data_IF_477321913416
#
_entry.id   IF_477321913416
#
_cell.length_a   1.000
_cell.length_b   1.000
_cell.length_c   1.000
_cell.angle_alpha   90.00
_cell.angle_beta   90.00
_cell.angle_gamma   90.00
#
_symmetry.space_group_name_H-M   'P 1'
#
loop_
_entity.id
_entity.type
_entity.pdbx_description
1 polymer ?
#
# COMPACT_ATOMS: atom_id res chain seq x y z
N UNK A 1 -14.57 -2.00 4.40
CA UNK A 1 -14.72 -2.82 5.65
C UNK A 1 -15.32 -3.75 6.30
N UNK A 2 -14.79 -4.02 6.71
CA UNK A 2 -14.82 -5.60 7.33
C UNK A 2 -16.26 -5.81 8.21
N UNK A 3 -16.46 -7.12 7.90
CA UNK A 3 -17.73 -7.66 8.88
C UNK A 3 -17.47 -8.78 9.91
N UNK A 4 -17.80 -9.09 11.06
CA UNK A 4 -17.97 -10.14 11.23
C UNK A 4 -18.00 -11.59 10.38
N UNK A 5 -17.21 -12.30 10.68
CA UNK A 5 -16.68 -13.75 9.91
C UNK A 5 -16.14 -13.77 9.03
N UNK A 6 -15.47 -12.67 8.28
CA UNK A 6 -14.98 -12.59 7.28
C UNK A 6 -13.05 -12.60 7.64
N UNK A 7 -12.74 -13.12 6.92
CA UNK A 7 -11.19 -13.44 7.09
C UNK A 7 -10.15 -12.53 7.01
N UNK A 8 -9.52 -11.84 7.07
CA UNK A 8 -8.25 -10.44 6.73
C UNK A 8 -7.12 -10.81 6.93
N UNK A 9 -6.31 -10.84 5.83
CA UNK A 9 -5.12 -11.16 5.84
C UNK A 9 -4.00 -9.46 5.75
N UNK A 10 -3.04 -9.85 6.29
CA UNK A 10 -2.07 -8.74 5.95
C UNK A 10 -0.14 -9.58 5.47
N UNK A 11 -0.18 -9.77 4.12
CA UNK A 11 1.26 -10.53 3.77
C UNK A 11 2.03 -9.93 3.96
N UNK A 12 2.39 -8.43 4.41
CA UNK A 12 3.22 -7.63 5.08
C UNK A 12 3.29 -7.34 6.81
N UNK A 13 2.86 -7.20 7.67
CA UNK A 13 1.86 -7.34 8.32
C UNK A 13 3.03 -6.15 9.71
N UNK A 14 4.20 -6.29 9.44
CA UNK A 14 4.47 -5.00 10.12
C UNK A 14 4.34 -5.55 11.76
N UNK A 15 4.32 -4.67 12.79
CA UNK A 15 3.30 -4.52 13.90
C UNK A 15 2.37 -4.93 13.99
N UNK A 16 0.93 -5.28 12.83
CA UNK A 16 0.32 -5.15 13.18
C UNK A 16 -1.09 -4.45 12.59
N UNK A 17 -0.79 -2.97 12.31
CA UNK A 17 -1.55 -1.64 12.54
C UNK A 17 -3.01 -2.14 11.66
N UNK A 18 -3.21 -3.00 10.47
CA UNK A 18 -4.04 -2.88 9.47
C UNK A 18 -4.72 -4.28 10.19
N UNK A 19 -3.92 -4.84 10.69
CA UNK A 19 -5.25 -5.98 11.14
C UNK A 19 -5.68 -5.32 12.67
N UNK A 20 -4.82 -4.85 13.59
CA UNK A 20 -5.62 -4.12 14.40
C UNK A 20 -6.82 -2.90 14.25
N UNK A 21 -6.61 -1.48 13.19
CA UNK A 21 -7.73 -1.25 12.64
C UNK A 21 -8.81 -1.59 12.36
N UNK A 22 -8.69 -2.97 11.74
CA UNK A 22 -9.65 -3.83 10.88
C UNK A 22 -10.67 -4.60 12.17
N UNK A 23 -9.68 -5.04 13.35
CA UNK A 23 -10.60 -5.66 14.40
C UNK A 23 -10.93 -4.37 14.94
N UNK A 24 -10.68 -3.38 15.64
CA UNK A 24 -11.82 -2.38 16.10
C UNK A 24 -12.72 -1.24 15.32
N UNK A 25 -12.66 -1.34 14.21
CA UNK A 25 -13.45 -1.34 13.19
C UNK A 25 -14.27 -2.37 13.17
N UNK A 26 -14.55 -3.37 13.63
CA UNK A 26 -15.36 -4.54 13.74
C UNK A 26 -16.20 -4.04 14.79
N UNK A 27 -15.43 -4.55 15.68
CA UNK A 27 -16.05 -4.36 17.35
C UNK A 27 -17.20 -3.04 17.48
N UNK A 28 -16.43 -1.45 17.06
CA UNK A 28 -16.89 -0.13 17.36
C UNK A 28 -18.12 -0.25 16.39
N UNK A 29 -18.12 -0.79 15.49
CA UNK A 29 -19.06 -0.69 14.22
C UNK A 29 -20.38 -2.08 14.26
N UNK A 30 -19.94 -3.07 15.29
CA UNK A 30 -20.78 -4.26 15.30
C UNK A 30 -20.77 -4.46 17.21
N UNK A 31 -21.43 -3.64 17.87
CA UNK A 31 -21.50 -3.73 19.20
C UNK A 31 -22.20 -5.10 19.63
N UNK A 32 -22.70 -5.19 19.16
CA UNK A 32 -23.33 -6.82 19.65
C UNK A 32 -23.52 -8.11 18.85
N UNK A 33 -21.94 -8.51 19.08
CA UNK A 33 -21.38 -9.85 18.19
C UNK A 33 -21.76 -11.02 19.06
N UNK A 34 -22.40 -12.15 18.61
CA UNK A 34 -22.63 -13.12 18.98
C UNK A 34 -21.35 -13.80 19.45
N UNK A 35 -22.00 -14.76 21.12
CA UNK A 35 -20.31 -15.61 21.60
C UNK A 35 -19.60 -16.45 20.11
N UNK A 36 -20.21 -16.59 19.22
CA UNK A 36 -19.51 -17.23 18.11
C UNK A 36 -18.88 -16.76 17.36
N UNK A 37 -19.24 -15.40 16.85
CA UNK A 37 -18.57 -13.87 16.29
C UNK A 37 -17.73 -13.54 16.97
N UNK A 38 -17.91 -13.34 18.57
CA UNK A 38 -16.84 -12.99 19.00
C UNK A 38 -15.46 -13.73 19.22
N UNK A 39 -15.87 -15.75 19.31
CA UNK A 39 -14.32 -16.61 19.44
C UNK A 39 -14.03 -16.27 17.95
N UNK A 40 -14.96 -16.25 16.77
CA UNK A 40 -14.20 -16.21 15.73
C UNK A 40 -13.37 -15.01 15.35
N UNK A 41 -13.49 -13.71 15.76
CA UNK A 41 -13.05 -12.74 15.73
C UNK A 41 -11.24 -12.98 16.54
N UNK A 42 -11.09 -14.02 17.75
CA UNK A 42 -10.57 -13.83 18.23
C UNK A 42 -9.25 -14.92 17.69
N UNK A 43 -9.76 -16.03 17.04
CA UNK A 43 -9.32 -17.43 17.00
C UNK A 43 -9.08 -17.49 15.46
N UNK A 44 -10.06 -16.53 14.55
CA UNK A 44 -9.91 -17.37 13.15
C UNK A 44 -10.28 -15.81 11.69
N UNK A 45 -10.16 -14.99 12.57
CA UNK A 45 -10.59 -13.86 11.25
C UNK A 45 -9.72 -13.11 10.78
N UNK A 46 -8.21 -13.10 11.34
CA UNK A 46 -6.66 -12.14 11.32
C UNK A 46 -6.07 -13.28 10.82
N UNK A 47 -5.08 -13.31 9.73
CA UNK A 47 -3.77 -13.70 9.83
C UNK A 47 -2.59 -12.79 9.11
N UNK A 48 -1.11 -12.71 9.25
CA UNK A 48 -0.35 -11.66 9.05
C UNK A 48 0.59 -12.87 8.53
N UNK A 49 2.15 -12.44 7.85
CA UNK A 49 3.24 -12.76 7.27
C UNK A 49 3.70 -11.41 7.33
N UNK A 50 5.12 -11.49 8.66
CA UNK A 50 5.81 -10.72 8.59
C UNK A 50 7.55 -11.96 8.41
N UNK A 51 8.73 -10.98 7.78
CA UNK A 51 10.02 -11.61 8.04
C UNK A 51 10.36 -11.33 8.60
N UNK A 52 10.94 -10.43 9.35
CA UNK A 52 11.65 -10.02 10.60
C UNK A 52 11.15 -10.60 11.61
N UNK A 53 11.65 -11.70 12.08
CA UNK A 53 11.10 -12.08 13.79
C UNK A 53 10.81 -11.44 14.93
N UNK A 54 11.60 -10.09 14.95
CA UNK A 54 10.96 -9.45 16.01
C UNK A 54 10.28 -8.30 15.79
N UNK A 55 9.83 -8.25 15.14
CA UNK A 55 8.88 -7.14 14.41
C UNK A 55 7.38 -8.66 14.39
N UNK A 56 7.74 -9.30 14.02
CA UNK A 56 6.37 -10.52 14.02
C UNK A 56 5.83 -10.82 15.36
N UNK A 57 7.30 -11.09 16.25
CA UNK A 57 6.97 -10.64 18.05
C UNK A 57 6.20 -9.67 18.48
N UNK A 58 6.66 -8.43 18.26
CA UNK A 58 6.14 -7.06 18.63
C UNK A 58 4.29 -7.03 17.79
N UNK A 59 4.27 -7.29 16.81
CA UNK A 59 3.01 -8.25 15.79
C UNK A 59 2.26 -8.67 17.00
N UNK A 60 2.41 -10.16 17.32
CA UNK A 60 1.52 -11.00 17.87
C UNK A 60 1.65 -10.29 19.56
N UNK A 61 2.42 -10.00 19.97
CA UNK A 61 2.24 -9.21 21.71
C UNK A 61 1.04 -8.58 21.14
N UNK A 62 1.49 -7.04 19.90
CA UNK A 62 0.25 -6.16 19.66
C UNK A 62 -1.44 -6.65 19.95
N UNK A 63 -1.32 -7.83 18.64
CA UNK A 63 -2.54 -9.11 18.59
C UNK A 63 -3.30 -9.27 19.91
N UNK A 64 -2.53 -10.09 20.96
CA UNK A 64 -2.63 -10.92 21.99
C UNK A 64 -3.51 -9.48 22.92
N UNK A 65 -2.81 -7.96 23.17
CA UNK A 65 -2.81 -7.42 24.26
C UNK A 65 -4.36 -6.41 23.47
N UNK A 66 -4.99 -6.57 21.93
CA UNK A 66 -6.29 -6.48 21.52
C UNK A 66 -6.68 -7.70 21.70
N UNK A 67 -6.55 -8.84 22.66
CA UNK A 67 -7.38 -10.34 22.47
C UNK A 67 -7.56 -10.67 21.66
N UNK A 68 -6.61 -10.47 20.33
CA UNK A 68 -6.46 -11.32 19.03
C UNK A 68 -5.59 -12.67 19.37
N UNK A 69 -5.49 -13.84 18.67
CA UNK A 69 -4.76 -15.05 19.29
C UNK A 69 -4.84 -15.99 20.62
N UNK A 70 -4.86 -16.92 20.92
CA UNK A 70 -4.99 -17.48 22.13
C UNK A 70 -3.19 -18.51 21.90
N UNK A 71 -3.14 -19.42 23.12
CA UNK A 71 -2.22 -20.22 23.23
C UNK A 71 -2.04 -21.58 21.91
N UNK A 72 -3.41 -21.64 21.34
CA UNK A 72 -4.02 -22.50 20.42
C UNK A 72 -3.41 -21.89 18.89
N UNK A 73 -3.84 -20.46 18.88
CA UNK A 73 -4.05 -19.78 17.61
C UNK A 73 -3.17 -18.42 17.74
N UNK A 74 -2.14 -18.81 16.89
CA UNK A 74 -1.13 -17.91 16.73
C UNK A 74 -1.08 -16.98 15.21
N UNK A 75 -1.86 -15.66 15.32
CA UNK A 75 -2.35 -15.18 13.90
C UNK A 75 -1.24 -14.87 13.31
N UNK A 76 0.10 -14.75 13.02
CA UNK A 76 0.97 -14.13 12.92
C UNK A 76 2.28 -15.27 12.47
N UNK A 77 2.74 -15.32 11.11
CA UNK A 77 3.48 -15.89 10.49
C UNK A 77 4.63 -15.69 10.42
N UNK A 78 5.94 -16.09 10.81
CA UNK A 78 7.37 -15.49 10.24
C UNK A 78 7.89 -16.13 9.28
N UNK A 79 7.60 -15.49 8.34
CA UNK A 79 7.69 -15.89 7.09
C UNK A 79 7.88 -15.11 5.78
N UNK A 80 8.77 -15.69 4.46
CA UNK A 80 8.63 -14.57 3.11
C UNK A 80 7.09 -15.22 2.26
N UNK A 81 6.31 -14.20 2.70
CA UNK A 81 5.07 -14.24 2.30
C UNK A 81 4.83 -14.61 0.36
N UNK A 82 5.77 -13.63 0.03
CA UNK A 82 6.01 -14.34 -1.51
C UNK A 82 6.50 -15.67 -1.55
N UNK A 83 7.30 -16.24 -1.18
CA UNK A 83 8.33 -17.47 -1.26
C UNK A 83 7.12 -18.78 -2.14
N UNK A 84 5.94 -18.53 -1.73
CA UNK A 84 5.34 -19.92 -2.24
C UNK A 84 3.51 -19.48 -2.26
N UNK A 85 3.23 -20.43 -3.45
CA UNK A 85 1.29 -20.05 -3.58
C UNK A 85 0.40 -19.82 -2.61
N UNK A 86 -0.34 -19.20 -2.09
CA UNK A 86 -0.75 -19.25 -1.09
C UNK A 86 -2.00 -20.43 -0.67
N UNK A 87 -1.43 -20.83 0.30
CA UNK A 87 -2.79 -22.28 0.45
C UNK A 87 -4.15 -22.04 0.95
N UNK A 88 -3.87 -20.83 1.76
CA UNK A 88 -5.21 -20.21 1.91
C UNK A 88 -5.84 -19.14 1.37
N UNK A 89 -7.34 -18.58 1.29
CA UNK A 89 -7.91 -17.06 0.75
C UNK A 89 -8.61 -16.55 1.74
N UNK A 90 -8.30 -15.33 1.54
CA UNK A 90 -9.23 -14.44 2.64
C UNK A 90 -9.99 -13.73 1.72
N UNK A 91 -11.22 -13.13 2.47
CA UNK A 91 -11.93 -12.26 2.05
C UNK A 91 -11.64 -10.90 2.22
N UNK A 92 -10.56 -10.59 2.85
CA UNK A 92 -10.04 -8.88 2.81
C UNK A 92 -8.56 -9.52 3.03
N UNK A 93 -7.72 -8.19 1.75
CA UNK A 93 -6.40 -8.01 2.55
C UNK A 93 -6.64 -6.45 2.36
N UNK A 94 -5.65 -6.41 3.42
CA UNK A 94 -5.01 -4.99 3.67
C UNK A 94 -3.75 -5.32 3.75
N UNK A 95 -2.72 -4.21 3.23
CA UNK A 95 -1.36 -4.29 3.49
C UNK A 95 -0.64 -3.24 2.96
N UNK A 96 0.35 -2.48 3.82
CA UNK A 96 1.42 -1.77 2.80
C UNK A 96 2.88 -2.66 2.86
N UNK A 97 3.05 -3.03 1.92
CA UNK A 97 4.06 -3.90 1.54
C UNK A 97 5.45 -2.90 1.36
N UNK A 98 6.72 -3.17 1.84
CA UNK A 98 8.30 -2.69 1.73
C UNK A 98 8.03 -2.26 0.42
N UNK A 99 8.53 -0.94 0.74
CA UNK A 99 9.02 -0.05 -0.52
C UNK A 99 10.42 -0.07 -1.05
N UNK A 100 10.99 -1.45 -0.98
CA UNK A 100 12.11 -1.47 -1.66
C UNK A 100 12.05 -1.77 -3.21
N UNK A 101 12.83 -1.42 -4.32
CA UNK A 101 12.62 -1.96 -5.62
C UNK A 101 13.11 -3.04 -6.00
N UNK A 102 14.14 -3.82 -5.47
CA UNK A 102 14.56 -4.80 -5.81
C UNK A 102 14.83 -6.13 -4.92
N UNK A 103 14.27 -7.24 -4.86
CA UNK A 103 14.86 -8.13 -4.40
C UNK A 103 16.06 -8.40 -4.56
N UNK A 104 17.36 -8.69 -3.32
CA UNK A 104 18.42 -8.89 -3.83
C UNK A 104 19.37 -10.08 -2.97
N UNK A 105 19.76 -10.91 -3.16
CA UNK A 105 20.45 -11.77 -1.86
C UNK A 105 21.89 -11.56 -2.01
N UNK A 106 22.63 -11.45 -0.86
CA UNK A 106 23.95 -10.94 -0.81
C UNK A 106 24.59 -12.36 -0.81
N UNK A 107 24.89 -12.80 -1.88
CA UNK A 107 26.22 -13.81 -1.90
C UNK A 107 27.35 -13.50 -1.77
N UNK A 108 27.94 -14.33 -0.60
CA UNK A 108 29.47 -14.51 -0.56
C UNK A 108 29.99 -15.22 -1.04
N UNK A 109 30.92 -15.41 -2.33
CA UNK A 109 31.35 -16.48 -2.86
C UNK A 109 32.30 -17.22 -1.81
N UNK A 110 33.02 -18.15 -2.34
CA UNK A 110 34.44 -18.73 -1.25
C UNK A 110 35.49 -18.42 -1.34
N UNK A 111 35.34 -16.80 -2.69
CA UNK A 111 37.04 -16.27 -2.22
C UNK A 111 36.44 -14.84 -1.70
N UNK A 112 35.63 -14.74 -1.01
CA UNK A 112 35.05 -13.13 -0.58
C UNK A 112 34.78 -12.23 -0.85
N UNK A 113 34.63 -12.90 -2.32
CA UNK A 113 33.51 -11.70 -3.24
C UNK A 113 32.26 -11.40 -3.08
N UNK A 114 31.58 -10.67 -3.13
CA UNK A 114 29.99 -10.28 -2.77
C UNK A 114 29.67 -9.98 -4.15
N UNK A 115 28.53 -10.92 -4.21
CA UNK A 115 27.71 -10.65 -5.37
C UNK A 115 26.38 -10.58 -5.12
N UNK A 116 25.71 -9.61 -5.64
CA UNK A 116 23.77 -9.60 -5.15
C UNK A 116 23.66 -10.02 -6.80
N UNK A 117 22.95 -11.12 -6.51
CA UNK A 117 21.86 -11.64 -7.59
C UNK A 117 20.67 -10.94 -7.31
N UNK A 118 19.61 -10.85 -8.49
CA UNK A 118 18.36 -10.16 -8.22
C UNK A 118 17.77 -11.85 -7.81
N UNK A 119 16.56 -11.55 -6.95
CA UNK A 119 15.87 -12.19 -6.21
C UNK A 119 14.43 -12.28 -7.27
N UNK A 120 13.98 -13.22 -7.97
CA UNK A 120 13.22 -13.08 -8.67
C UNK A 120 11.93 -14.53 -8.40
N UNK A 121 10.44 -14.14 -8.46
CA UNK A 121 9.81 -15.13 -7.92
C UNK A 121 9.16 -15.70 -8.87
N UNK A 122 9.10 -17.39 -9.35
CA UNK A 122 9.10 -17.64 -10.45
C UNK A 122 7.75 -18.67 -9.74
N UNK A 123 6.54 -18.15 -9.90
CA UNK A 123 5.27 -18.53 -9.68
C UNK A 123 4.32 -18.86 -10.81
N UNK A 124 3.46 -20.01 -10.89
CA UNK A 124 2.71 -19.94 -12.13
C UNK A 124 1.16 -19.40 -11.81
N UNK A 125 0.91 -18.80 -10.33
CA UNK A 125 -0.40 -17.81 -10.09
C UNK A 125 -0.10 -16.29 -10.18
N UNK A 126 1.39 -15.95 -10.75
CA UNK A 126 1.58 -14.42 -11.03
C UNK A 126 1.80 -14.25 -12.99
N UNK A 127 1.20 -13.13 -12.85
CA UNK A 127 1.13 -12.71 -14.68
C UNK A 127 2.14 -12.56 -14.95
N UNK A 128 3.69 -12.41 -14.28
CA UNK A 128 4.87 -11.82 -14.93
C UNK A 128 5.47 -12.05 -13.14
N UNK A 129 6.77 -12.29 -14.08
CA UNK A 129 7.85 -12.84 -13.00
C UNK A 129 8.80 -11.67 -13.63
N UNK A 130 8.87 -10.72 -12.25
CA UNK A 130 9.93 -10.02 -11.95
C UNK A 130 10.40 -9.40 -10.56
N UNK A 131 11.49 -9.05 -10.50
CA UNK A 131 12.65 -8.48 -9.13
C UNK A 131 11.46 -7.58 -8.51
N UNK A 132 10.95 -6.77 -9.25
CA UNK A 132 10.28 -5.74 -8.13
C UNK A 132 8.69 -6.35 -7.39
N UNK A 133 9.80 -6.21 -5.83
CA UNK A 133 8.49 -6.93 -5.12
C UNK A 133 6.99 -5.70 -5.18
N UNK A 134 7.14 -4.87 -5.33
CA UNK A 134 5.78 -4.34 -5.26
C UNK A 134 4.69 -4.68 -6.46
N UNK A 135 5.41 -5.12 -7.61
CA UNK A 135 4.44 -5.98 -8.52
C UNK A 135 3.97 -7.26 -8.14
N UNK A 136 5.32 -7.65 -7.24
CA UNK A 136 5.28 -9.17 -6.98
C UNK A 136 4.05 -9.30 -5.80
N UNK A 137 3.90 -7.91 -4.94
CA UNK A 137 2.58 -7.88 -3.86
C UNK A 137 1.72 -7.91 -4.63
N UNK A 138 1.83 -6.79 -5.72
CA UNK A 138 -0.15 -7.39 -6.48
C UNK A 138 -0.72 -8.00 -6.53
N UNK A 139 0.63 -8.89 -7.65
CA UNK A 139 -0.07 -10.06 -7.71
C UNK A 139 -0.22 -11.19 -7.07
N UNK A 140 0.56 -11.26 -5.97
CA UNK A 140 0.25 -12.10 -4.31
C UNK A 140 -0.94 -11.73 -4.00
N UNK A 141 -1.24 -10.10 -3.39
CA UNK A 141 -2.58 -10.14 -3.21
C UNK A 141 -4.21 -10.65 -3.74
N UNK A 142 -3.74 -10.34 -5.35
CA UNK A 142 -5.01 -11.06 -5.65
C UNK A 142 -4.81 -12.60 -5.86
N UNK A 143 -3.90 -13.35 -5.58
CA UNK A 143 -3.97 -14.66 -5.33
C UNK A 143 -4.21 -15.09 -4.17
N UNK A 144 -4.22 -14.18 -2.61
CA UNK A 144 -4.73 -14.48 -1.29
C UNK A 144 -6.19 -14.21 -1.65
N UNK A 145 -6.67 -13.63 -2.36
CA UNK A 145 -8.41 -13.74 -2.21
C UNK A 145 -9.01 -14.48 -2.68
N UNK A 146 -9.92 -14.85 -1.84
CA UNK A 146 -11.32 -15.42 -2.46
C UNK A 146 -12.12 -14.84 -3.86
N UNK A 147 -12.74 -15.96 -4.30
CA UNK A 147 -13.38 -15.36 -5.54
C UNK A 147 -14.84 -13.82 -4.68
N UNK A 148 -14.72 -12.87 -4.98
CA UNK A 148 -15.78 -11.59 -4.87
C UNK A 148 -15.07 -11.18 -3.34
N UNK A 149 -13.67 -11.69 -2.71
CA UNK A 149 -12.74 -10.76 -2.07
C UNK A 149 -12.37 -9.84 -2.07
N UNK A 150 -12.05 -8.77 -1.27
CA UNK A 150 -11.37 -7.30 -1.78
C UNK A 150 -10.57 -6.99 -1.18
N UNK A 151 -9.46 -5.95 -1.88
CA UNK A 151 -7.95 -5.97 -0.98
C UNK A 151 -8.05 -3.95 -1.00
N UNK A 152 -7.07 -3.46 -0.49
CA UNK A 152 -6.24 -1.94 -0.03
C UNK A 152 -5.25 -2.32 -0.06
N UNK A 153 -4.23 -2.08 -1.19
CA UNK A 153 -2.59 -2.51 -0.77
C UNK A 153 -2.20 -1.13 -1.21
N UNK A 154 -1.14 -0.67 -0.48
CA UNK A 154 -0.49 0.71 -0.65
C UNK A 154 0.83 0.80 -1.63
N UNK A 155 0.69 1.64 -2.83
CA UNK A 155 1.59 1.14 -4.13
C UNK A 155 2.51 2.21 -4.09
N UNK A 156 3.78 2.07 -4.48
CA UNK A 156 4.27 3.94 -4.36
C UNK A 156 3.75 3.85 -6.49
N UNK A 157 4.32 5.16 -6.66
CA UNK A 157 4.14 5.65 -7.76
C UNK A 157 4.08 4.92 -8.68
N UNK A 158 5.55 4.35 -9.15
CA UNK A 158 6.16 3.38 -9.87
C UNK A 158 4.95 2.08 -10.38
N UNK A 159 4.34 1.72 -9.50
CA UNK A 159 3.62 0.57 -10.03
C UNK A 159 2.44 1.19 -11.01
N UNK A 160 2.06 2.63 -10.91
CA UNK A 160 1.23 3.21 -11.86
C UNK A 160 1.49 3.27 -13.21
N UNK A 161 3.27 3.11 -13.69
CA UNK A 161 3.54 3.65 -14.86
C UNK A 161 4.34 2.70 -15.32
N UNK A 162 4.86 2.08 -14.60
CA UNK A 162 6.19 0.95 -15.04
C UNK A 162 6.20 0.35 -16.17
N UNK A 163 7.08 0.12 -17.23
CA UNK A 163 6.65 -0.47 -18.37
C UNK A 163 7.15 -2.03 -18.14
N UNK A 164 6.95 -3.14 -19.32
CA UNK A 164 7.28 -4.22 -19.33
C UNK A 164 6.34 -5.23 -18.04
N UNK A 165 6.82 -5.90 -17.12
CA UNK A 165 6.17 -6.59 -16.36
C UNK A 165 4.70 -5.67 -15.38
N UNK A 166 4.89 -4.50 -15.25
CA UNK A 166 4.22 -3.13 -15.00
C UNK A 166 3.12 -2.90 -14.91
N UNK A 167 3.38 -2.93 -16.83
CA UNK A 167 2.05 -2.55 -18.00
C UNK A 167 1.22 -4.13 -17.89
N UNK A 168 1.90 -5.70 -17.88
CA UNK A 168 1.24 -6.65 -17.74
C UNK A 168 0.76 -6.80 -16.62
N UNK A 169 1.29 -6.28 -15.59
CA UNK A 169 0.31 -6.47 -14.22
C UNK A 169 -0.88 -6.04 -14.07
N UNK A 170 -0.95 -4.34 -14.62
CA UNK A 170 -1.64 -3.15 -14.58
C UNK A 170 -2.51 -3.67 -15.06
N UNK A 171 -2.60 -4.45 -16.85
CA UNK A 171 -3.62 -5.02 -17.73
C UNK A 171 -4.41 -6.37 -17.42
N UNK A 172 -3.62 -7.26 -16.48
CA UNK A 172 -4.66 -8.11 -16.62
C UNK A 172 -5.18 -8.42 -14.84
N UNK A 173 -4.94 -7.22 -14.27
CA UNK A 173 -5.50 -6.89 -12.59
C UNK A 173 -7.17 -6.26 -12.77
N UNK A 174 -6.64 -5.24 -13.90
CA UNK A 174 -8.15 -4.61 -15.03
C UNK A 174 -8.97 -5.47 -15.66
N UNK A 175 -8.19 -6.67 -15.81
CA UNK A 175 -8.91 -7.43 -16.49
C UNK A 175 -9.56 -8.04 -15.74
N UNK A 176 -9.16 -8.83 -14.89
CA UNK A 176 -9.46 -10.21 -13.87
C UNK A 176 -9.96 -9.79 -12.99
N UNK A 177 -9.70 -8.48 -11.93
CA UNK A 177 -10.33 -8.14 -11.07
C UNK A 177 -11.44 -6.50 -11.42
N UNK A 178 -12.24 -6.43 -10.86
CA UNK A 178 -12.54 -4.78 -10.64
C UNK A 178 -11.85 -3.98 -10.07
N UNK A 179 -11.13 -3.15 -10.48
CA UNK A 179 -10.25 -2.25 -10.11
C UNK A 179 -10.47 -0.93 -10.22
N UNK A 180 -11.27 -0.58 -8.77
CA UNK A 180 -12.62 0.42 -8.93
C UNK A 180 -12.27 1.94 -8.30
N UNK A 181 -10.93 1.78 -7.29
CA UNK A 181 -10.88 2.98 -6.40
C UNK A 181 -9.29 3.01 -6.59
N UNK A 182 -8.38 4.15 -6.83
CA UNK A 182 -7.12 4.74 -6.49
C UNK A 182 -7.32 5.86 -5.66
N UNK A 183 -6.64 6.10 -4.47
CA UNK A 183 -6.20 7.19 -3.66
C UNK A 183 -5.10 7.66 -3.90
N UNK A 184 -4.80 8.89 -4.17
CA UNK A 184 -3.11 9.76 -4.26
C UNK A 184 -3.19 9.78 -2.83
N UNK A 185 -1.97 9.30 -2.03
CA UNK A 185 -1.92 10.04 -0.58
C UNK A 185 -0.60 11.02 -0.99
N UNK A 186 -0.76 11.90 -0.25
CA UNK A 186 0.18 13.31 -0.10
C UNK A 186 1.30 12.63 0.18
N UNK A 187 2.43 13.45 0.03
CA UNK A 187 3.97 14.07 0.16
C UNK A 187 3.75 13.41 2.28
N UNK A 188 4.88 13.39 2.69
CA UNK A 188 5.42 13.68 3.72
C UNK A 188 4.28 12.44 5.22
N UNK A 189 4.00 11.38 4.09
CA UNK A 189 3.34 10.36 5.24
C UNK A 189 3.91 9.31 5.59
N UNK A 190 5.35 9.06 4.77
CA UNK A 190 6.00 7.89 5.52
C UNK A 190 7.80 8.60 5.77
N UNK A 191 8.26 7.76 6.71
CA UNK A 191 9.43 8.32 6.62
C UNK A 191 10.73 8.47 5.89
N UNK A 192 10.63 7.63 4.62
CA UNK A 192 11.28 8.21 3.91
C UNK A 192 11.18 9.02 3.07
N UNK A 193 11.42 10.29 3.44
CA UNK A 193 11.05 11.49 2.69
C UNK A 193 10.94 11.58 0.80
N UNK A 194 9.95 12.28 0.80
CA UNK A 194 9.97 12.08 -0.94
C UNK A 194 8.86 10.81 -1.44
N UNK A 195 8.54 9.76 -0.68
CA UNK A 195 7.72 8.86 -1.32
C UNK A 195 6.31 9.09 -1.48
N UNK A 196 6.06 8.81 -2.77
CA UNK A 196 4.92 9.23 -3.61
C UNK A 196 4.25 7.59 -3.41
N UNK A 197 3.19 7.48 -2.22
CA UNK A 197 2.15 6.39 -2.50
C UNK A 197 0.62 6.47 -2.84
N UNK A 198 0.09 5.70 -2.70
CA UNK A 198 -1.47 5.19 -3.32
C UNK A 198 -1.99 4.30 -2.93
N UNK A 199 -3.09 4.20 -2.79
CA UNK A 199 -4.25 2.72 -2.07
C UNK A 199 -4.70 2.23 -3.19
N UNK A 200 -4.32 1.46 -3.50
CA UNK A 200 -5.39 0.64 -4.95
C UNK A 200 -6.25 -0.24 -3.98
N UNK A 201 -7.19 -0.17 -4.48
CA UNK A 201 -8.72 -0.34 -4.30
C UNK A 201 -9.34 -2.06 -5.49
N UNK A 202 -9.53 -2.93 -5.01
CA UNK A 202 -9.87 -4.20 -6.25
C UNK A 202 -10.98 -4.80 -5.24
N UNK A 203 -11.55 -5.58 -6.27
CA UNK A 203 -12.28 -6.81 -5.84
C UNK A 203 -11.41 -8.12 -6.93
N UNK A 204 -11.34 -9.25 -6.31
CA UNK A 204 -11.17 -10.13 -7.16
C UNK A 204 -12.77 -10.92 -7.78
N UNK A 205 -12.60 -11.00 -8.80
CA UNK A 205 -14.11 -11.65 -10.00
C UNK A 205 -13.67 -12.86 -10.34
N UNK A 206 -14.59 -14.06 -10.61
CA UNK A 206 -14.62 -14.99 -11.15
C UNK A 206 -13.54 -15.01 -12.74
N UNK A 207 -13.37 -15.96 -13.73
CA UNK A 207 -13.08 -15.50 -15.00
C UNK A 207 -14.04 -14.85 -15.63
N UNK A 208 -13.13 -14.25 -16.33
CA UNK A 208 -14.23 -13.36 -17.94
C UNK A 208 -13.91 -13.28 -18.91
N UNK A 209 -14.16 -13.44 -20.20
CA UNK A 209 -13.88 -12.97 -21.17
C UNK A 209 -13.71 -11.51 -21.34
N UNK A 210 -14.80 -10.93 -20.68
CA UNK A 210 -14.67 -9.52 -20.76
C UNK A 210 -13.87 -9.04 -19.37
N UNK A 211 -13.14 -7.43 -19.78
CA UNK A 211 -12.61 -6.43 -18.24
C UNK A 211 -13.31 -6.80 -17.17
N UNK A 212 -13.40 -6.73 -16.20
CA UNK A 212 -14.37 -6.56 -15.12
C UNK A 212 -13.98 -4.95 -14.31
N UNK A 213 -13.08 -4.69 -14.31
CA UNK A 213 -13.20 -3.06 -14.10
C UNK A 213 -13.73 -1.95 -15.68
N UNK A 214 -15.17 -1.46 -14.94
CA UNK A 214 -15.54 -0.68 -16.19
C UNK A 214 -15.09 0.98 -16.10
N UNK A 215 -14.56 1.08 -14.65
CA UNK A 215 -14.88 2.84 -14.23
C UNK A 215 -13.32 2.27 -12.65
N UNK A 216 -12.32 3.20 -13.13
CA UNK A 216 -10.94 3.23 -12.24
C UNK A 216 -11.54 4.88 -11.48
N UNK A 217 -11.89 5.03 -10.72
CA UNK A 217 -12.18 6.01 -9.61
C UNK A 217 -10.80 6.78 -8.91
N UNK A 218 -10.37 7.83 -9.07
CA UNK A 218 -9.58 8.57 -8.52
C UNK A 218 -9.66 9.74 -7.82
N UNK A 219 -8.75 9.64 -6.30
CA UNK A 219 -9.17 10.47 -5.64
C UNK A 219 -7.89 11.50 -5.11
N UNK A 220 -7.60 12.38 -5.45
CA UNK A 220 -6.32 12.96 -5.52
C UNK A 220 -6.11 13.80 -4.38
N UNK A 221 -5.42 13.45 -2.94
CA UNK A 221 -5.68 13.59 -2.10
C UNK A 221 -3.85 14.58 -1.81
N UNK A 222 -3.34 14.38 -3.02
CA UNK A 222 -1.58 15.13 -3.16
C UNK A 222 -1.82 16.13 -3.01
N UNK A 223 -1.91 16.82 -4.20
CA UNK A 223 -1.85 18.00 -4.95
C UNK A 223 -2.45 18.80 -4.27
N UNK A 224 -1.32 19.68 -3.80
CA UNK A 224 -1.46 21.17 -2.83
C UNK A 224 -2.14 20.52 -1.21
N UNK A 225 -1.53 19.70 -0.82
CA UNK A 225 -1.51 19.01 0.53
C UNK A 225 -0.35 18.77 0.86
N UNK A 226 0.08 19.69 1.95
CA UNK A 226 0.91 19.20 2.49
C UNK A 226 0.69 18.65 4.24
N UNK A 227 1.59 17.12 4.34
CA UNK A 227 0.93 16.83 5.30
C UNK A 227 3.12 16.78 6.10
N UNK A 228 3.04 16.43 7.39
CA UNK A 228 4.23 16.01 7.65
C UNK A 228 4.09 14.84 8.82
N UNK A 229 5.32 14.02 9.20
CA UNK A 229 4.81 12.94 10.11
C UNK A 229 4.56 13.76 11.75
N UNK A 230 4.98 14.79 12.20
CA UNK A 230 5.01 15.28 13.31
C UNK A 230 4.08 16.60 13.89
N UNK A 231 3.95 17.72 12.54
CA UNK A 231 4.00 19.08 12.89
C UNK A 231 2.66 19.16 12.42
N UNK A 232 2.53 18.14 11.45
CA UNK A 232 0.91 18.32 10.22
C UNK A 232 0.74 16.87 10.00
N UNK A 233 0.28 16.16 10.51
CA UNK A 233 0.06 14.39 10.53
C UNK A 233 -1.14 14.67 10.29
N UNK A 234 -1.81 13.70 9.13
CA UNK A 234 -2.52 12.74 8.35
C UNK A 234 -3.59 12.74 9.68
N UNK A 235 -5.13 13.35 9.30
CA UNK A 235 -6.05 12.81 10.57
C UNK A 235 -7.22 11.77 9.60
N UNK A 236 -7.89 11.10 10.64
CA UNK A 236 -9.28 10.71 10.10
C UNK A 236 -9.74 11.43 9.63
N UNK A 237 -10.14 12.80 10.16
CA UNK A 237 -10.98 13.91 9.23
C UNK A 237 -10.60 14.06 8.17
N UNK A 238 -9.28 14.15 7.46
CA UNK A 238 -8.67 14.19 6.22
C UNK A 238 -9.25 13.56 5.09
N UNK A 239 -9.62 12.52 5.58
CA UNK A 239 -10.16 11.59 4.66
C UNK A 239 -11.54 11.20 4.35
N UNK A 240 -12.55 12.11 5.40
CA UNK A 240 -14.08 12.37 5.41
C UNK A 240 -14.68 12.75 3.88
N UNK A 241 -13.79 13.69 3.21
CA UNK A 241 -14.39 13.85 1.40
C UNK A 241 -14.11 12.62 1.27
N UNK A 242 -12.82 11.60 1.21
CA UNK A 242 -12.57 10.55 0.15
C UNK A 242 -13.81 9.48 0.18
N UNK A 243 -13.99 9.41 1.92
CA UNK A 243 -14.92 7.95 2.39
C UNK A 243 -16.55 8.79 1.73
N UNK A 244 -16.55 10.23 1.57
CA UNK A 244 -18.16 9.90 0.74
C UNK A 244 -17.74 9.90 -0.59
N UNK A 245 -16.96 10.08 -0.96
CA UNK A 245 -16.98 9.95 -2.53
C UNK A 245 -16.40 8.52 -2.86
N UNK A 246 -16.05 7.67 -1.97
CA UNK A 246 -15.78 6.19 -2.07
C UNK A 246 -17.27 5.43 -2.01
N UNK A 247 -18.36 5.81 -1.17
CA UNK A 247 -19.65 5.61 -1.28
C UNK A 247 -19.56 4.23 -0.93
N UNK A 248 -19.20 3.24 0.74
CA UNK A 248 -19.16 1.88 0.69
C UNK A 248 -20.27 1.41 0.64
N UNK A 249 -21.49 2.00 0.48
CA UNK A 249 -22.63 1.24 0.79
C UNK A 249 -23.16 1.58 -0.65
N UNK A 250 -23.09 1.85 -1.26
CA UNK A 250 -23.45 1.75 -2.95
C UNK A 250 -22.24 2.68 -3.59
N UNK A 251 -21.40 1.80 -4.49
CA UNK A 251 -20.42 2.10 -5.48
C UNK A 251 -20.49 2.69 -6.86
N UNK A 252 -22.24 2.03 -6.71
CA UNK A 252 -22.53 2.58 -7.85
C UNK A 252 -22.86 3.38 -8.57
N UNK A 253 -23.65 4.13 -7.25
CA UNK A 253 -24.29 5.98 -7.34
C UNK A 253 -22.86 6.74 -7.09
N UNK A 254 -21.53 6.61 -7.32
CA UNK A 254 -20.88 7.55 -7.18
C UNK A 254 -20.71 8.51 -8.05
N UNK A 255 -20.55 10.00 -7.71
CA UNK A 255 -20.41 10.78 -8.73
C UNK A 255 -19.22 11.72 -8.64
N UNK A 256 -18.65 11.97 -9.69
CA UNK A 256 -17.67 12.96 -9.86
C UNK A 256 -17.81 14.12 -8.78
N UNK A 257 -16.56 14.77 -8.29
CA UNK A 257 -16.61 16.32 -7.92
C UNK A 257 -15.92 17.10 -8.93
N UNK A 258 -15.52 16.66 -9.90
CA UNK A 258 -14.43 17.19 -10.52
C UNK A 258 -15.45 17.37 -11.88
N UNK A 259 -15.32 18.60 -12.29
CA UNK A 259 -15.93 18.90 -13.76
C UNK A 259 -15.87 19.78 -14.72
N UNK A 260 -15.69 19.88 -16.16
CA UNK A 260 -15.14 21.34 -16.34
C UNK A 260 -15.77 22.76 -15.64
N UNK A 261 -16.39 22.95 -14.86
CA UNK A 261 -16.87 24.26 -14.58
C UNK A 261 -16.66 24.12 -12.87
N UNK A 262 -15.86 23.04 -12.39
CA UNK A 262 -15.34 22.94 -10.85
C UNK A 262 -14.14 22.17 -10.93
N UNK A 263 -13.09 22.82 -12.24
CA UNK A 263 -11.73 21.84 -12.15
C UNK A 263 -11.14 21.43 -10.75
N UNK A 264 -11.08 22.69 -9.66
CA UNK A 264 -10.90 22.19 -8.45
C UNK A 264 -10.91 20.29 -7.58
N UNK A 265 -12.45 19.83 -8.09
CA UNK A 265 -12.67 18.71 -7.73
C UNK A 265 -11.55 17.45 -7.69
N UNK A 266 -11.82 17.11 -6.60
CA UNK A 266 -10.34 15.66 -6.30
C UNK A 266 -10.91 14.51 -6.40
N UNK A 267 -12.16 14.32 -7.46
CA UNK A 267 -12.74 12.95 -7.39
C UNK A 267 -13.10 12.92 -8.71
N UNK A 268 -12.89 11.86 -9.36
CA UNK A 268 -12.58 11.47 -11.11
C UNK A 268 -12.66 10.39 -11.78
N UNK A 269 -13.65 9.97 -12.49
CA UNK A 269 -13.22 8.75 -12.93
C UNK A 269 -13.30 8.30 -14.50
N UNK A 270 -12.72 7.47 -14.61
CA UNK A 270 -11.68 7.08 -15.93
C UNK A 270 -12.11 5.69 -16.76
N UNK A 271 -12.80 5.60 -17.57
CA UNK A 271 -13.38 4.51 -18.54
C UNK A 271 -12.37 3.49 -18.58
N UNK A 272 -12.35 1.84 -18.91
CA UNK A 272 -11.28 1.16 -18.70
C UNK A 272 -10.77 0.98 -20.29
N UNK A 273 -11.58 1.52 -21.53
CA UNK A 273 -10.64 1.53 -22.69
C UNK A 273 -9.80 2.70 -22.42
N UNK A 274 -10.39 4.07 -21.72
CA UNK A 274 -9.32 5.24 -21.71
C UNK A 274 -8.38 4.73 -20.98
N UNK A 275 -7.90 4.43 -20.05
CA UNK A 275 -6.98 3.92 -19.57
C UNK A 275 -6.13 2.52 -20.03
N UNK A 276 -6.30 1.47 -20.11
CA UNK A 276 -6.07 0.67 -21.20
C UNK A 276 -5.02 1.03 -22.92
N UNK A 277 -5.78 2.09 -23.15
CA UNK A 277 -5.31 2.92 -24.08
C UNK A 277 -3.75 3.89 -24.08
N UNK A 278 -3.88 4.43 -23.03
CA UNK A 278 -2.50 5.42 -22.35
C UNK A 278 -1.45 4.41 -22.37
N UNK A 279 0.06 5.25 -22.50
CA UNK A 279 1.12 4.86 -23.08
C UNK A 279 1.55 3.61 -21.31
N UNK A 280 1.74 2.20 -21.78
CA UNK A 280 2.06 0.99 -20.77
C UNK A 280 0.72 1.10 -19.79
N UNK A 281 -0.49 1.42 -20.35
CA UNK A 281 -1.63 1.34 -19.53
C UNK A 281 -1.62 2.22 -18.19
N UNK A 282 -0.86 3.30 -18.00
CA UNK A 282 -0.67 4.23 -17.07
C UNK A 282 -1.15 4.30 -16.35
N UNK A 283 -1.84 4.37 -15.31
CA UNK A 283 -3.00 4.72 -14.01
C UNK A 283 -2.51 6.45 -12.94
N UNK A 284 -0.57 6.54 -13.51
CA UNK A 284 -0.98 7.93 -13.07
C UNK A 284 -1.08 9.13 -13.84
N UNK A 285 -1.97 9.62 -13.31
CA UNK A 285 -3.18 10.67 -14.15
C UNK A 285 -3.19 12.04 -13.25
N UNK A 286 -3.08 12.90 -13.76
CA UNK A 286 -3.27 14.14 -12.87
C UNK A 286 -4.21 15.26 -13.36
N UNK A 287 -5.14 15.91 -13.03
CA UNK A 287 -6.06 16.80 -13.76
C UNK A 287 -6.16 17.72 -12.90
N UNK A 288 -5.26 18.34 -11.55
CA UNK A 288 -5.47 19.70 -10.39
C UNK A 288 -4.50 20.07 -11.28
N UNK A 289 -4.21 21.54 -11.34
CA UNK A 289 -3.37 22.55 -11.71
C UNK A 289 -2.89 22.04 -10.17
N UNK A 290 -1.39 22.19 -9.82
CA UNK A 290 -0.66 22.14 -8.82
C UNK A 290 0.11 24.12 -9.07
N UNK A 291 0.17 24.34 -7.95
CA UNK A 291 0.01 25.79 -7.00
C UNK A 291 1.51 26.26 -6.81
N UNK A 292 2.15 24.92 -6.22
CA UNK A 292 3.68 25.02 -6.57
C UNK A 292 4.37 25.06 -7.36
N UNK A 293 3.65 24.52 -9.09
CA UNK A 293 4.57 25.28 -10.01
C UNK A 293 4.15 26.81 -10.68
N UNK A 294 3.09 27.32 -10.00
CA UNK A 294 3.04 29.09 -10.23
C UNK A 294 3.83 29.52 -9.26
N UNK A 295 3.79 29.31 -7.86
CA UNK A 295 5.18 30.00 -6.93
C UNK A 295 6.35 29.53 -7.32
N UNK A 296 6.83 29.37 -8.59
CA UNK A 296 8.27 29.41 -9.38
C UNK A 296 8.47 30.62 -9.46
N UNK A 297 7.41 31.40 -9.75
CA UNK A 297 7.90 33.04 -10.12
C UNK A 297 8.03 33.84 -9.03
N UNK A 298 7.64 33.20 -8.02
CA UNK A 298 8.30 33.92 -6.54
C UNK A 298 9.47 32.75 -5.83
N UNK A 299 10.22 31.93 -6.41
CA UNK A 299 11.22 31.31 -5.93
C UNK A 299 11.96 32.39 -5.10
N UNK A 300 12.56 31.98 -4.01
CA UNK A 300 13.89 33.08 -3.42
C UNK A 300 14.68 33.16 -4.50
N UNK A 301 15.71 33.51 -4.08
CA UNK A 301 17.25 34.10 -4.89
C UNK A 301 17.80 32.19 -5.39
N UNK A 302 18.13 32.48 -6.41
CA UNK A 302 18.95 31.06 -6.10
C UNK A 302 20.16 30.94 -5.09
N UNK A 303 20.83 32.01 -4.56
CA UNK A 303 22.04 32.00 -3.98
C UNK A 303 21.24 31.45 -2.19
N UNK A 304 19.61 31.94 -2.09
CA UNK A 304 19.24 31.78 -0.61
C UNK A 304 18.63 29.78 -1.11
N UNK A 305 17.84 29.46 -1.94
CA UNK A 305 17.92 28.09 -2.23
C UNK A 305 19.19 27.63 -2.50
N UNK A 306 20.21 28.11 -2.84
CA UNK A 306 21.49 27.13 -2.68
C UNK A 306 21.95 27.09 -1.37
N UNK A 307 22.06 28.22 -0.22
CA UNK A 307 22.07 28.04 0.98
C UNK A 307 21.33 26.95 1.63
N UNK A 308 19.91 27.35 1.77
CA UNK A 308 18.77 26.25 2.15
C UNK A 308 19.05 25.06 2.06
N UNK A 309 19.59 24.56 0.65
CA UNK A 309 20.23 23.32 0.54
C UNK A 309 21.59 22.79 1.42
N UNK A 310 22.43 23.40 1.55
CA UNK A 310 23.50 23.67 2.13
C UNK A 310 23.34 23.35 4.00
N UNK A 311 22.22 23.93 4.47
CA UNK A 311 22.32 23.99 5.27
C UNK A 311 21.53 22.45 6.03
N UNK A 312 20.43 22.32 4.84
CA UNK A 312 19.78 20.90 4.63
C UNK A 312 20.90 19.38 4.73
N UNK A 313 21.69 19.22 4.08
CA UNK A 313 22.75 18.62 3.86
C UNK A 313 24.00 18.85 4.43
N UNK A 314 24.18 19.49 5.80
CA UNK A 314 24.62 19.74 6.80
C UNK A 314 24.20 19.19 7.60
N UNK A 315 22.92 19.32 8.05
CA UNK A 315 22.11 18.44 9.48
C UNK A 315 21.98 17.57 8.82
N UNK A 316 21.59 16.81 7.66
CA UNK A 316 22.06 15.04 7.40
C UNK A 316 23.15 14.81 7.84
N UNK A 317 24.44 15.43 7.43
CA UNK A 317 25.72 14.89 7.16
C UNK A 317 25.91 14.77 8.98
N UNK A 318 25.83 15.55 9.73
CA UNK A 318 25.72 15.44 11.15
C UNK A 318 25.48 14.33 11.57
N UNK A 319 24.04 13.90 11.63
CA UNK A 319 23.64 13.08 11.53
C UNK A 319 23.78 11.09 11.42
N UNK A 320 24.49 11.68 10.00
CA UNK A 320 25.10 10.13 9.67
C UNK A 320 26.16 9.93 10.73
N UNK A 321 26.85 11.18 10.63
CA UNK A 321 28.09 11.24 11.80
C UNK A 321 28.12 10.66 12.69
N UNK A 322 26.71 10.75 13.62
CA UNK A 322 26.68 10.81 15.13
C UNK A 322 26.48 8.88 14.92
N UNK A 323 25.78 8.38 13.73
CA UNK A 323 25.41 7.17 13.47
C UNK A 323 26.22 6.32 13.13
N UNK A 324 27.60 6.95 13.07
CA UNK A 324 29.10 6.20 12.41
C UNK A 324 29.82 6.27 13.62
N UNK A 325 29.44 7.14 14.47
CA UNK A 325 29.70 7.32 15.77
C UNK A 325 30.19 6.21 17.07
N UNK A 326 28.52 6.19 16.87
CA UNK A 326 27.68 5.24 17.36
C UNK A 326 28.16 3.52 17.30
N UNK A 327 28.17 3.13 15.68
CA UNK A 327 28.50 2.26 15.49
C UNK A 327 29.79 1.95 15.44
N UNK A 328 30.93 2.77 15.59
CA UNK A 328 32.30 2.69 15.96
C UNK A 328 32.42 2.59 17.54
N UNK A 329 32.05 2.90 18.04
CA UNK A 329 31.88 2.44 19.71
C UNK A 329 31.53 1.26 20.03
N UNK A 330 30.40 0.48 19.50
CA UNK A 330 30.34 -0.45 19.52
C UNK A 330 31.07 -1.87 19.27
N UNK A 331 32.16 -1.47 18.38
CA UNK A 331 33.42 -2.05 17.74
C UNK A 331 34.45 -2.27 19.12
N UNK A 332 34.54 -1.88 19.88
CA UNK A 332 35.29 -2.12 21.27
C UNK A 332 34.94 -2.40 22.29
#
# INVERSE_FOLDING_TARGET
MPKPGEQICDPACGTGGFLLAAHDYIVQTYPNLTKEQKRKLKENTFKGWELVQDVARLCGMNMLLHGIGSTEYEPIMVSDSLAAVPSDRFDIVLTNPPFGKKSSITIVGEEGKVSKEKETYERDDFWATTSNKQLNFVQHVKSLLKQNGRAAIVVPDNVLFEGGAGETVRRKLMHECDVHTLLRLPTGLFYAQGVKANVLFFDKKPASETPWTKKLWIYDLRTNMHFTLKTSSLQRSDLDEFVKCYNPVDRHQRKATWTEKKPDGRWRSYGYDELVSRDKASLDIFWLKDESLEASDNLPDPDVIAQEIVEDLEAALEQFREIATDLGARKQ
#
